data_IF_629670381607
#
_entry.id   IF_629670381607
#
_cell.length_a   1.000
_cell.length_b   1.000
_cell.length_c   1.000
_cell.angle_alpha   90.00
_cell.angle_beta   90.00
_cell.angle_gamma   90.00
#
_symmetry.space_group_name_H-M   'P 1'
#
loop_
_entity.id
_entity.type
_entity.pdbx_description
1 polymer ?
#
# COMPACT_ATOMS: atom_id res chain seq x y z
N UNK A 1 33.49 5.28 -23.55
CA UNK A 1 33.50 4.08 -22.41
C UNK A 1 32.38 4.50 -21.64
N UNK A 2 31.11 4.50 -21.70
CA UNK A 2 29.95 4.19 -21.06
C UNK A 2 29.62 4.06 -19.56
N UNK A 3 30.14 5.05 -18.47
CA UNK A 3 30.21 4.09 -17.27
C UNK A 3 28.65 3.80 -16.81
N UNK A 4 28.27 2.58 -16.69
CA UNK A 4 27.01 2.36 -16.22
C UNK A 4 26.80 2.56 -14.58
N UNK A 5 26.22 3.75 -14.30
CA UNK A 5 26.16 3.98 -13.30
C UNK A 5 24.80 2.80 -12.76
N UNK A 6 25.56 2.36 -11.80
CA UNK A 6 24.82 1.02 -10.77
C UNK A 6 23.79 2.08 -9.99
N UNK A 7 22.35 2.04 -9.91
CA UNK A 7 21.39 3.26 -9.59
C UNK A 7 21.04 2.35 -8.10
N UNK A 8 22.47 3.16 -7.37
CA UNK A 8 22.27 2.83 -5.60
C UNK A 8 21.21 3.08 -4.98
N UNK A 9 20.06 2.73 -5.10
CA UNK A 9 18.82 3.16 -4.75
C UNK A 9 18.70 2.49 -3.49
N UNK A 10 17.86 3.02 -2.69
CA UNK A 10 17.28 1.93 -1.21
C UNK A 10 17.10 0.07 -1.65
N UNK A 11 16.89 0.14 -2.90
CA UNK A 11 16.19 -1.48 -3.34
C UNK A 11 17.44 -2.46 -3.15
N UNK A 12 18.61 -1.87 -3.88
CA UNK A 12 19.61 -2.89 -3.77
C UNK A 12 20.61 -3.10 -2.61
N UNK A 13 20.02 -2.00 -1.38
CA UNK A 13 20.42 -2.15 -0.54
C UNK A 13 19.85 -2.82 0.95
N UNK A 14 18.37 -2.98 0.32
CA UNK A 14 17.45 -3.46 1.69
C UNK A 14 17.76 -4.98 1.71
N UNK A 15 18.41 -6.15 0.59
CA UNK A 15 18.20 -7.44 0.26
C UNK A 15 17.00 -7.82 1.44
N UNK A 16 15.95 -7.28 0.41
CA UNK A 16 14.52 -7.94 1.06
C UNK A 16 14.03 -8.92 1.43
N UNK A 17 14.58 -10.05 0.18
CA UNK A 17 14.10 -11.37 0.58
C UNK A 17 15.04 -11.73 2.01
N UNK A 18 14.93 -12.24 2.96
CA UNK A 18 15.68 -12.86 3.57
C UNK A 18 16.21 -14.33 3.53
N UNK A 19 15.60 -14.84 2.28
CA UNK A 19 15.84 -16.25 2.09
C UNK A 19 17.10 -16.21 1.06
N UNK A 20 17.61 -17.06 1.38
CA UNK A 20 18.72 -17.62 -0.01
C UNK A 20 18.06 -18.44 -1.05
N UNK A 21 17.09 -19.24 -1.12
CA UNK A 21 16.91 -19.93 -1.84
C UNK A 21 15.41 -20.36 -1.41
N UNK A 22 14.51 -19.17 -2.05
CA UNK A 22 13.04 -18.65 -2.16
C UNK A 22 12.14 -19.74 -2.58
N UNK A 23 12.56 -20.59 -3.47
CA UNK A 23 11.64 -21.75 -3.88
C UNK A 23 12.08 -22.72 -3.45
N UNK A 24 12.71 -23.21 -2.59
CA UNK A 24 12.80 -24.37 -1.55
C UNK A 24 12.13 -24.09 -0.05
N UNK A 25 12.27 -22.58 0.07
CA UNK A 25 11.13 -22.11 1.25
C UNK A 25 9.81 -22.24 1.00
N UNK A 26 9.24 -22.06 -0.31
CA UNK A 26 7.96 -22.00 -0.80
C UNK A 26 7.61 -23.40 -0.72
N UNK A 27 8.47 -24.32 -1.40
CA UNK A 27 7.84 -25.71 -1.43
C UNK A 27 7.46 -26.30 0.10
N UNK A 28 8.13 -25.80 1.24
CA UNK A 28 8.10 -26.52 2.03
C UNK A 28 6.58 -25.75 2.87
N UNK A 29 6.43 -25.05 2.49
CA UNK A 29 4.88 -24.54 3.33
C UNK A 29 3.93 -24.85 2.47
N UNK A 30 2.77 -25.34 3.11
CA UNK A 30 1.36 -25.46 2.44
C UNK A 30 1.29 -25.08 1.34
N UNK A 31 0.23 -25.61 0.25
CA UNK A 31 -0.52 -25.40 -0.74
C UNK A 31 -1.07 -24.06 -0.41
N UNK A 32 -1.01 -23.16 -1.38
CA UNK A 32 -2.06 -22.02 -1.38
C UNK A 32 -4.00 -22.85 -1.63
N UNK A 33 -4.44 -22.13 -0.33
CA UNK A 33 -5.77 -22.33 -0.10
C UNK A 33 -7.12 -21.91 -0.94
N UNK A 34 -7.55 -22.23 -1.37
CA UNK A 34 -8.04 -21.99 -2.75
C UNK A 34 -9.49 -21.85 -2.07
N UNK A 35 -10.51 -23.08 -1.26
CA UNK A 35 -11.29 -22.80 -0.99
C UNK A 35 -11.50 -21.77 0.52
N UNK A 36 -10.42 -21.01 0.79
CA UNK A 36 -10.87 -20.55 2.08
C UNK A 36 -11.37 -19.35 1.77
N UNK A 37 -13.02 -18.97 3.00
CA UNK A 37 -13.38 -17.72 2.58
C UNK A 37 -13.58 -17.03 3.41
N UNK A 38 -13.75 -15.67 3.45
CA UNK A 38 -14.42 -14.91 4.48
C UNK A 38 -15.11 -15.65 5.53
N UNK A 39 -15.05 -14.81 7.02
CA UNK A 39 -15.48 -15.17 7.87
C UNK A 39 -15.68 -14.10 8.94
N UNK A 40 -16.92 -14.13 9.11
CA UNK A 40 -16.74 -13.11 10.86
C UNK A 40 -16.26 -14.34 12.04
N UNK A 41 -15.92 -13.45 13.38
CA UNK A 41 -15.72 -13.78 14.45
C UNK A 41 -16.19 -13.25 15.42
N UNK A 42 -16.36 -13.83 16.57
CA UNK A 42 -16.63 -12.43 17.93
C UNK A 42 -15.45 -11.93 18.12
N UNK A 43 -15.86 -10.87 19.08
CA UNK A 43 -14.91 -9.72 19.66
C UNK A 43 -13.85 -11.06 20.47
N UNK A 44 -13.06 -10.14 20.57
CA UNK A 44 -11.80 -10.87 21.24
C UNK A 44 -12.40 -11.37 22.66
N UNK A 45 -12.84 -10.23 23.69
CA UNK A 45 -13.37 -10.38 25.07
C UNK A 45 -15.14 -9.68 24.58
N UNK A 46 -16.03 -9.90 24.80
CA UNK A 46 -17.37 -9.66 24.71
C UNK A 46 -17.94 -9.19 26.13
N UNK A 47 -17.12 -9.09 27.22
CA UNK A 47 -17.16 -8.89 28.43
C UNK A 47 -15.73 -7.85 28.89
N UNK A 48 -15.47 -7.00 27.86
CA UNK A 48 -14.64 -6.11 28.12
C UNK A 48 -15.66 -4.60 28.10
N UNK A 49 -14.85 -3.60 29.70
CA UNK A 49 -15.90 -2.90 30.04
C UNK A 49 -14.53 -1.55 29.82
N UNK A 50 -14.94 -0.12 29.39
CA UNK A 50 -14.55 0.52 30.09
C UNK A 50 -13.47 1.05 31.10
N UNK A 51 -12.04 1.05 30.86
CA UNK A 51 -11.38 1.03 32.01
C UNK A 51 -10.46 -0.28 31.93
N UNK A 52 -11.12 -1.36 31.13
CA UNK A 52 -10.58 -2.91 31.90
C UNK A 52 -9.00 -2.57 31.03
N UNK A 53 -8.39 -2.20 30.07
CA UNK A 53 -6.99 -2.22 29.73
C UNK A 53 -7.16 -3.23 28.53
N UNK A 54 -5.87 -3.99 28.49
CA UNK A 54 -5.76 -4.83 27.36
C UNK A 54 -6.36 -6.05 27.66
N UNK A 55 -6.68 -6.56 26.67
CA UNK A 55 -7.17 -8.25 26.82
C UNK A 55 -6.79 -9.07 27.12
N UNK A 56 -5.20 -8.93 27.86
CA UNK A 56 -4.44 -9.49 28.59
C UNK A 56 -3.07 -8.85 28.64
N UNK A 57 -2.07 -9.62 29.97
CA UNK A 57 -1.44 -9.42 30.18
C UNK A 57 0.06 -8.67 29.89
N UNK A 58 0.20 -10.17 29.42
CA UNK A 58 1.75 -10.19 28.79
C UNK A 58 2.49 -9.70 27.89
N UNK A 59 2.45 -8.75 27.55
CA UNK A 59 3.20 -7.34 27.23
C UNK A 59 3.80 -6.67 28.51
N UNK A 60 3.15 -6.44 29.53
CA UNK A 60 3.75 -6.45 30.88
C UNK A 60 4.92 -7.05 31.16
N UNK A 61 5.35 -8.30 30.18
CA UNK A 61 6.85 -9.39 30.70
C UNK A 61 7.69 -8.76 29.92
N UNK A 62 7.57 -7.33 28.93
CA UNK A 62 8.33 -6.93 28.19
C UNK A 62 8.30 -5.70 28.15
N UNK A 63 9.86 -5.03 27.95
CA UNK A 63 10.15 -3.70 28.04
C UNK A 63 10.50 -3.20 26.66
N UNK A 64 9.47 -2.00 26.59
CA UNK A 64 9.74 -1.20 25.44
C UNK A 64 10.97 -0.73 24.98
N UNK A 65 11.10 -0.67 24.25
CA UNK A 65 13.01 0.00 23.69
C UNK A 65 12.59 1.02 22.80
N UNK A 66 13.32 2.26 22.83
CA UNK A 66 13.60 2.71 22.21
C UNK A 66 14.65 2.88 21.57
N UNK A 67 13.95 3.24 20.17
CA UNK A 67 15.16 3.49 19.41
C UNK A 67 14.82 4.72 18.35
N UNK A 68 15.93 5.24 18.52
CA UNK A 68 16.35 6.89 17.83
C UNK A 68 16.61 6.66 16.66
N UNK A 69 15.58 7.13 15.48
CA UNK A 69 16.05 6.59 14.21
C UNK A 69 17.49 7.35 13.76
N UNK A 70 17.79 7.98 14.31
CA UNK A 70 19.33 8.66 14.21
C UNK A 70 20.40 8.52 14.61
N UNK A 71 20.12 7.67 15.71
CA UNK A 71 21.38 7.04 16.75
C UNK A 71 22.38 6.15 16.01
N UNK A 72 23.35 6.32 17.06
CA UNK A 72 24.84 6.20 16.56
C UNK A 72 25.01 4.98 15.96
N UNK A 73 25.44 4.26 14.84
CA UNK A 73 25.93 3.27 14.03
C UNK A 73 24.39 2.62 12.83
N UNK A 74 22.86 3.89 13.06
CA UNK A 74 21.74 3.32 12.69
C UNK A 74 21.58 3.56 11.26
N UNK A 75 21.21 3.14 10.16
CA UNK A 75 20.77 3.86 8.75
C UNK A 75 19.56 3.69 8.47
N UNK A 76 19.33 4.46 7.17
CA UNK A 76 17.75 4.75 6.82
C UNK A 76 17.22 3.40 6.48
N UNK A 77 18.17 2.46 6.07
CA UNK A 77 17.55 1.29 5.70
C UNK A 77 17.35 0.16 6.65
N UNK A 78 17.70 0.34 7.90
CA UNK A 78 17.32 0.06 9.43
C UNK A 78 16.26 0.46 9.79
N UNK A 79 15.83 1.56 9.18
CA UNK A 79 14.55 2.34 9.46
C UNK A 79 13.41 2.22 8.80
N UNK A 80 13.93 2.01 7.39
CA UNK A 80 12.95 1.30 6.49
C UNK A 80 12.76 0.06 6.44
N UNK A 81 13.34 -0.96 7.15
CA UNK A 81 13.24 -2.45 7.39
C UNK A 81 12.38 -2.82 8.46
N UNK A 82 12.48 -1.25 9.95
CA UNK A 82 11.62 -1.40 10.50
C UNK A 82 10.11 -1.03 10.63
N UNK A 83 10.22 0.31 9.90
CA UNK A 83 8.94 1.04 9.55
C UNK A 83 7.98 0.16 8.69
N UNK A 84 8.60 -0.93 7.53
CA UNK A 84 7.34 -1.88 6.81
C UNK A 84 7.07 -2.67 7.46
N UNK A 85 8.33 -3.51 8.78
CA UNK A 85 7.76 -4.48 9.08
C UNK A 85 6.55 -3.90 10.31
N UNK A 86 6.61 -3.07 11.05
CA UNK A 86 6.01 -2.64 12.15
C UNK A 86 4.83 -2.11 11.68
N UNK A 87 4.32 -1.10 10.50
CA UNK A 87 3.57 -0.86 10.13
C UNK A 87 2.82 -2.19 8.77
N UNK A 88 1.38 -3.02 9.32
CA UNK A 88 1.44 -3.47 8.57
C UNK A 88 -0.56 -4.20 9.22
N UNK A 89 -1.05 -4.83 8.30
CA UNK A 89 -0.92 -4.74 6.34
C UNK A 89 -1.62 -3.16 6.04
N UNK A 90 -0.14 -3.33 4.95
CA UNK A 90 -0.61 -1.82 4.14
C UNK A 90 -1.47 -1.97 2.89
N UNK A 91 -2.09 -1.08 2.86
CA UNK A 91 -3.31 -1.14 1.61
C UNK A 91 -2.00 -0.83 0.43
N UNK A 92 -1.92 -1.50 -0.68
CA UNK A 92 -1.43 -1.45 -2.38
C UNK A 92 -2.25 -0.52 -3.28
N UNK A 93 -1.47 0.62 -3.49
CA UNK A 93 -1.99 1.38 -4.59
C UNK A 93 -1.24 0.54 -5.49
N UNK A 94 -2.25 0.24 -6.37
CA UNK A 94 -1.53 -0.40 -8.01
C UNK A 94 -2.10 0.74 -8.36
N UNK A 95 -1.03 1.39 -9.22
CA UNK A 95 -0.77 3.06 -9.65
C UNK A 95 -0.62 2.95 -11.79
N UNK A 96 -1.28 3.32 -11.78
CA UNK A 96 -1.59 3.35 -13.58
C UNK A 96 -0.76 4.95 -14.02
N UNK A 97 -0.09 5.25 -14.51
CA UNK A 97 0.08 6.75 -15.34
C UNK A 97 0.81 6.61 -16.99
N UNK A 98 0.82 8.05 -17.30
CA UNK A 98 1.03 8.20 -18.47
C UNK A 98 2.12 9.00 -18.53
N UNK A 99 3.10 8.90 -19.99
CA UNK A 99 4.15 10.10 -20.14
C UNK A 99 3.16 11.05 -20.75
N UNK A 100 3.60 12.53 -20.79
CA UNK A 100 2.81 13.52 -21.15
C UNK A 100 2.63 13.89 -22.72
N UNK A 101 3.65 13.13 -23.31
CA UNK A 101 3.57 12.77 -24.86
C UNK A 101 2.79 11.39 -25.30
N UNK A 102 2.05 10.61 -24.23
CA UNK A 102 1.41 9.56 -24.26
C UNK A 102 2.22 8.20 -24.98
N UNK A 103 3.62 8.57 -25.09
CA UNK A 103 4.28 7.13 -25.40
C UNK A 103 4.46 6.13 -24.37
N UNK A 104 4.72 6.32 -23.24
CA UNK A 104 5.01 5.47 -21.81
C UNK A 104 3.68 5.14 -21.22
N UNK A 105 3.50 4.02 -21.01
CA UNK A 105 2.62 3.74 -19.99
C UNK A 105 3.40 3.43 -18.69
N UNK A 106 2.91 3.49 -17.78
CA UNK A 106 3.52 2.28 -16.39
C UNK A 106 2.23 1.91 -15.36
N UNK A 107 2.87 1.16 -14.87
CA UNK A 107 1.66 0.15 -13.86
C UNK A 107 2.58 -0.63 -12.59
N UNK A 108 2.20 0.10 -11.54
CA UNK A 108 3.26 -0.14 -10.35
C UNK A 108 2.75 -0.43 -9.20
N UNK A 109 2.85 -1.12 -8.51
CA UNK A 109 2.16 -1.42 -7.15
C UNK A 109 3.15 -0.27 -6.08
N UNK A 110 2.44 0.17 -5.24
CA UNK A 110 2.71 1.56 -3.70
C UNK A 110 2.26 1.51 -2.88
N UNK A 111 3.13 0.53 -2.02
CA UNK A 111 2.32 0.16 -0.40
C UNK A 111 2.36 1.49 0.25
N UNK A 112 3.26 2.60 0.28
CA UNK A 112 2.88 3.79 0.84
C UNK A 112 1.70 4.68 0.63
N UNK A 113 0.48 4.49 0.39
CA UNK A 113 -0.90 4.41 -0.07
C UNK A 113 -2.03 4.48 0.86
N UNK A 114 -2.58 5.60 1.09
CA UNK A 114 -4.16 5.36 1.91
C UNK A 114 -5.25 6.62 1.38
N UNK A 115 -5.50 6.41 1.87
CA UNK A 115 -7.36 7.33 2.36
C UNK A 115 -6.99 8.06 2.99
N UNK A 116 -7.49 9.40 2.99
CA UNK A 116 -6.93 10.94 4.04
C UNK A 116 -8.86 11.30 4.05
N UNK A 117 -9.40 12.29 3.40
CA UNK A 117 -10.66 12.10 2.79
C UNK A 117 -12.17 11.59 2.09
N UNK A 118 -12.82 11.81 2.73
CA UNK A 118 -14.63 11.42 1.68
C UNK A 118 -14.90 12.42 1.10
N UNK A 119 -14.84 13.68 1.37
CA UNK A 119 -15.44 14.68 0.97
C UNK A 119 -14.61 16.37 0.74
N UNK A 120 -13.47 16.34 -0.23
CA UNK A 120 -13.56 15.33 -1.06
C UNK A 120 -12.78 14.48 -1.08
N UNK A 121 -13.47 13.10 -1.95
CA UNK A 121 -12.38 11.67 -1.99
C UNK A 121 -10.67 12.10 -1.65
N UNK A 122 -9.93 12.11 -1.23
CA UNK A 122 -8.66 12.40 -0.81
C UNK A 122 -7.84 11.54 -0.69
N UNK A 123 -6.76 10.94 -1.18
CA UNK A 123 -5.62 9.91 -1.27
C UNK A 123 -4.32 10.59 -1.10
N UNK A 124 -3.30 9.98 -0.29
CA UNK A 124 -2.07 10.51 -0.70
C UNK A 124 -0.69 8.95 -0.46
N UNK A 125 -0.12 9.14 -1.32
CA UNK A 125 0.82 8.26 -2.12
C UNK A 125 2.10 8.88 -1.90
N UNK A 126 2.89 7.70 -1.05
CA UNK A 126 4.38 7.80 -1.18
C UNK A 126 5.15 7.35 -1.81
N UNK A 127 6.10 8.14 -2.63
CA UNK A 127 7.40 7.62 -3.84
C UNK A 127 9.11 7.72 -2.61
N UNK A 128 9.14 6.29 -2.53
CA UNK A 128 10.51 6.49 -1.88
C UNK A 128 11.62 6.57 -2.85
N UNK A 129 12.57 7.36 -2.80
CA UNK A 129 13.67 7.09 -3.54
C UNK A 129 14.13 8.84 -3.76
N UNK A 130 15.36 9.28 -4.08
CA UNK A 130 15.98 10.34 -4.16
C UNK A 130 16.37 11.17 -5.45
N UNK A 131 16.71 12.04 -6.08
CA UNK A 131 16.48 13.00 -7.26
C UNK A 131 17.28 12.22 -8.18
N UNK A 132 17.26 12.33 -9.70
CA UNK A 132 17.84 11.64 -10.75
C UNK A 132 17.33 10.04 -10.89
N UNK A 133 16.27 9.34 -10.34
CA UNK A 133 15.55 8.75 -10.72
C UNK A 133 14.20 8.12 -9.86
N UNK A 134 13.13 9.38 -10.39
CA UNK A 134 11.93 9.46 -9.97
C UNK A 134 11.60 8.23 -10.58
N UNK A 135 10.59 7.38 -10.12
CA UNK A 135 9.95 6.08 -10.30
C UNK A 135 8.88 6.75 -11.51
N UNK A 136 9.16 6.05 -12.69
CA UNK A 136 8.25 6.49 -13.69
C UNK A 136 6.85 7.13 -13.45
N UNK A 137 6.28 6.04 -12.13
CA UNK A 137 4.77 6.50 -12.33
C UNK A 137 5.35 7.99 -11.42
N UNK A 138 5.93 8.33 -10.65
CA UNK A 138 5.99 9.52 -9.68
C UNK A 138 6.54 10.97 -10.67
N UNK A 139 7.32 10.58 -11.99
CA UNK A 139 7.61 11.45 -13.15
C UNK A 139 6.37 11.71 -13.58
N UNK A 140 5.53 10.49 -14.24
CA UNK A 140 4.51 10.60 -14.77
C UNK A 140 3.26 11.93 -14.38
N UNK A 141 2.91 11.45 -12.60
CA UNK A 141 1.91 11.75 -12.19
C UNK A 141 2.39 13.32 -11.73
N UNK A 142 3.76 13.75 -11.57
CA UNK A 142 3.99 15.62 -11.61
C UNK A 142 3.84 15.91 -12.69
N UNK A 143 4.32 15.44 -14.25
CA UNK A 143 4.15 16.33 -15.29
C UNK A 143 2.52 16.37 -15.87
N UNK A 144 1.60 14.96 -15.57
CA UNK A 144 0.38 15.44 -16.12
C UNK A 144 -0.77 15.35 -14.91
N UNK A 145 -0.12 15.27 -13.84
CA UNK A 145 -1.34 15.56 -12.90
C UNK A 145 -2.54 14.36 -12.45
N UNK A 146 -2.36 13.17 -13.49
CA UNK A 146 -3.38 12.56 -13.57
C UNK A 146 -2.93 10.86 -13.36
N UNK A 147 -3.66 9.92 -12.46
CA UNK A 147 -3.16 8.57 -12.14
C UNK A 147 -4.56 7.83 -11.85
N UNK A 148 -4.42 6.56 -12.39
CA UNK A 148 -5.84 5.44 -11.57
C UNK A 148 -4.68 4.95 -10.03
N UNK A 149 -5.55 4.40 -9.58
CA UNK A 149 -5.47 3.77 -8.21
C UNK A 149 -6.45 2.62 -8.13
N UNK A 150 -5.99 1.61 -8.58
CA UNK A 150 -6.55 -0.06 -8.28
C UNK A 150 -6.44 -0.77 -7.28
N UNK A 151 -7.51 -1.44 -6.91
CA UNK A 151 -6.92 -2.50 -5.52
C UNK A 151 -6.90 -3.71 -6.41
N UNK A 152 -5.51 -4.08 -5.50
CA UNK A 152 -5.20 -5.74 -5.63
C UNK A 152 -6.04 -6.85 -4.91
N UNK A 153 -6.37 -7.99 -5.72
CA UNK A 153 -7.15 -9.12 -5.38
C UNK A 153 -6.45 -10.31 -5.72
N UNK A 154 -6.12 -11.22 -5.00
CA UNK A 154 -5.60 -12.27 -4.84
C UNK A 154 -5.87 -12.68 -6.60
N UNK A 155 -6.68 -13.05 -7.30
CA UNK A 155 -6.47 -13.59 -8.53
C UNK A 155 -5.84 -12.75 -9.22
N UNK A 156 -4.90 -11.68 -9.28
CA UNK A 156 -3.64 -11.15 -9.81
C UNK A 156 -2.44 -10.51 -8.76
N UNK A 157 -2.68 -11.21 -8.35
CA UNK A 157 -1.39 -10.65 -7.81
C UNK A 157 0.41 -11.28 -8.06
N UNK A 158 0.11 -12.29 -8.43
CA UNK A 158 1.47 -12.89 -9.36
C UNK A 158 1.42 -11.41 -10.32
N UNK A 159 0.71 -11.42 -11.39
CA UNK A 159 0.74 -10.38 -12.53
C UNK A 159 1.28 -8.98 -12.08
N UNK A 160 0.75 -8.49 -10.31
CA UNK A 160 0.95 -7.53 -10.14
C UNK A 160 2.58 -7.30 -9.21
N UNK A 161 2.79 -7.95 -8.74
CA UNK A 161 4.20 -8.27 -8.02
C UNK A 161 4.93 -8.49 -9.40
N UNK A 162 4.92 -9.03 -10.56
CA UNK A 162 5.65 -8.62 -11.30
C UNK A 162 5.74 -7.59 -12.02
N UNK A 163 5.21 -6.77 -11.91
CA UNK A 163 5.10 -4.78 -12.33
C UNK A 163 6.32 -4.14 -11.21
N UNK A 164 6.75 -5.22 -10.12
CA UNK A 164 7.21 -4.72 -9.26
C UNK A 164 8.74 -4.68 -9.91
N UNK A 165 9.13 -5.14 -11.17
CA UNK A 165 10.19 -5.82 -11.92
C UNK A 165 11.24 -3.95 -12.37
N UNK A 166 12.33 -3.56 -11.54
CA UNK A 166 13.11 -2.78 -12.45
C UNK A 166 13.21 -2.30 -13.51
N UNK A 167 12.00 -2.43 -14.22
CA UNK A 167 12.18 -2.10 -15.76
C UNK A 167 13.26 -1.19 -16.53
N UNK A 168 13.85 -0.74 -17.26
CA UNK A 168 14.04 0.67 -17.83
C UNK A 168 13.05 1.46 -18.42
N UNK A 169 12.74 2.58 -18.34
CA UNK A 169 11.70 3.41 -18.62
C UNK A 169 11.69 3.61 -20.07
N UNK A 170 10.15 3.42 -19.88
CA UNK A 170 9.51 2.91 -21.31
C UNK A 170 9.40 1.82 -22.07
N UNK A 171 9.82 0.80 -20.83
CA UNK A 171 8.87 -0.73 -21.14
C UNK A 171 7.54 -0.20 -20.19
N UNK A 172 6.59 -0.97 -21.27
CA UNK A 172 5.24 -1.03 -20.68
C UNK A 172 5.15 -2.44 -20.05
N UNK A 173 4.60 -1.90 -18.85
CA UNK A 173 4.54 -3.17 -17.65
C UNK A 173 3.42 -3.56 -17.86
N UNK A 174 2.30 -2.84 -18.45
CA UNK A 174 0.98 -3.60 -18.86
C UNK A 174 1.10 -4.76 -19.77
N UNK A 175 2.20 -4.43 -20.92
CA UNK A 175 2.54 -5.88 -21.77
C UNK A 175 3.10 -7.11 -20.47
N UNK A 176 3.84 -6.54 -19.98
CA UNK A 176 5.14 -7.28 -18.71
C UNK A 176 3.97 -8.42 -18.11
N UNK A 177 2.86 -8.23 -17.40
CA UNK A 177 2.01 -8.40 -16.65
C UNK A 177 1.12 -9.18 -17.49
N UNK A 178 0.85 -9.17 -18.41
CA UNK A 178 -0.56 -9.24 -18.97
C UNK A 178 -2.20 -8.87 -18.71
N UNK A 179 -1.91 -8.01 -17.47
CA UNK A 179 -3.11 -7.49 -17.09
C UNK A 179 -3.84 -6.52 -17.91
N UNK A 180 -5.14 -6.07 -18.33
CA UNK A 180 -5.74 -5.83 -19.63
C UNK A 180 -6.13 -3.82 -18.96
N UNK A 181 -5.95 -3.07 -19.72
CA UNK A 181 -6.17 -2.01 -19.45
C UNK A 181 -7.47 -1.34 -19.68
N UNK A 182 -8.35 -0.94 -19.34
CA UNK A 182 -9.72 -0.28 -19.64
C UNK A 182 -8.75 1.26 -19.72
N UNK A 183 -9.87 1.80 -20.34
CA UNK A 183 -9.68 3.47 -21.00
C UNK A 183 -10.54 4.04 -20.05
N UNK A 184 -10.09 5.08 -19.18
CA UNK A 184 -11.15 6.30 -17.77
C UNK A 184 -11.44 6.68 -18.99
N UNK A 185 -12.71 7.59 -17.90
CA UNK A 185 -13.58 8.76 -18.41
C UNK A 185 -13.02 9.84 -18.38
N UNK A 186 -12.34 9.91 -16.85
CA UNK A 186 -11.91 11.45 -16.36
C UNK A 186 -10.39 12.16 -16.46
N UNK A 187 -10.14 10.91 -16.82
CA UNK A 187 -7.93 11.15 -16.70
C UNK A 187 -7.92 9.82 -17.79
N UNK A 188 -6.38 10.64 -18.34
CA UNK A 188 -5.86 9.81 -19.65
C UNK A 188 -5.48 8.28 -18.84
N UNK A 189 -4.72 7.90 -17.44
CA UNK A 189 -4.06 6.57 -17.39
C UNK A 189 -5.04 5.69 -17.34
N UNK A 190 -5.11 4.67 -17.95
CA UNK A 190 -6.41 3.55 -17.92
C UNK A 190 -6.20 2.39 -16.62
N UNK A 191 -7.30 2.00 -16.48
CA UNK A 191 -7.38 1.65 -14.92
C UNK A 191 -7.38 0.14 -15.37
N UNK A 192 -7.15 -1.23 -14.50
CA UNK A 192 -7.07 -2.26 -14.34
C UNK A 192 -8.60 -3.23 -14.38
N UNK A 193 -8.67 -3.88 -15.68
CA UNK A 193 -10.30 -4.41 -16.02
C UNK A 193 -10.29 -5.73 -14.83
N UNK A 194 -8.32 -5.87 -14.12
CA UNK A 194 -8.88 -7.33 -12.79
C UNK A 194 -9.46 -6.66 -12.08
N UNK A 195 -9.15 -5.36 -11.95
CA UNK A 195 -9.52 -4.95 -10.26
C UNK A 195 -11.24 -4.90 -10.47
N UNK A 196 -11.30 -5.23 -8.94
CA UNK A 196 -12.74 -4.84 -8.62
C UNK A 196 -13.11 -3.50 -8.00
N UNK A 197 -12.01 -2.50 -8.03
CA UNK A 197 -12.10 -1.32 -7.41
C UNK A 197 -11.38 -0.44 -8.08
N UNK A 198 -11.62 0.51 -9.06
CA UNK A 198 -10.38 1.57 -9.64
C UNK A 198 -11.23 2.94 -9.17
N UNK A 199 -9.76 4.25 -9.03
CA UNK A 199 -10.19 5.60 -8.96
C UNK A 199 -9.75 6.14 -9.86
N UNK A 200 -10.38 6.41 -10.45
CA UNK A 200 -9.66 7.71 -11.68
C UNK A 200 -9.55 9.18 -10.51
N UNK A 201 -7.76 9.96 -10.94
CA UNK A 201 -7.71 10.88 -9.50
C UNK A 201 -6.83 11.85 -10.39
N UNK A 202 -6.52 13.14 -9.63
CA UNK A 202 -5.76 14.07 -10.17
C UNK A 202 -5.52 14.19 -8.98
N UNK A 203 -4.13 14.91 -9.31
CA UNK A 203 -2.97 15.71 -8.28
C UNK A 203 -3.24 16.85 -7.91
N UNK A 204 -3.53 17.18 -6.05
CA UNK A 204 -3.79 18.74 -5.87
C UNK A 204 -2.70 19.10 -5.40
N UNK A 205 -1.73 18.60 -4.73
CA UNK A 205 -0.24 18.94 -4.09
C UNK A 205 0.32 17.59 -4.11
N UNK A 206 2.13 18.21 -4.27
CA UNK A 206 3.29 17.04 -3.84
C UNK A 206 4.15 18.12 -3.31
N UNK A 207 4.87 17.07 -2.42
CA UNK A 207 6.14 17.92 -1.26
C UNK A 207 7.05 17.01 -1.36
N UNK A 208 8.55 17.48 -1.59
CA UNK A 208 9.78 16.62 -1.99
C UNK A 208 10.30 16.47 -0.26
N UNK A 209 10.88 15.28 0.19
CA UNK A 209 11.25 15.30 1.18
C UNK A 209 12.87 15.00 0.81
N UNK A 210 13.99 15.56 1.79
CA UNK A 210 15.43 15.91 1.78
C UNK A 210 15.89 15.06 3.05
N UNK A 211 17.20 14.72 3.14
CA UNK A 211 17.21 14.15 3.85
C UNK A 211 17.93 14.84 5.50
N UNK A 212 17.97 14.65 6.21
CA UNK A 212 18.47 14.97 7.53
C UNK A 212 20.03 15.35 7.62
N UNK A 213 20.51 14.51 7.00
CA UNK A 213 22.01 14.20 7.24
C UNK A 213 22.50 14.74 6.16
N UNK A 214 21.82 15.13 4.81
CA UNK A 214 22.21 15.55 2.91
C UNK A 214 20.80 16.29 2.76
N UNK A 215 20.80 18.01 3.29
CA UNK A 215 19.96 18.39 2.48
C UNK A 215 19.64 18.31 1.17
N UNK A 216 20.77 18.39 0.39
CA UNK A 216 20.72 18.44 -1.21
C UNK A 216 20.35 16.89 -1.54
N UNK A 217 20.07 16.31 -0.77
CA UNK A 217 19.82 14.26 -1.37
C UNK A 217 18.17 14.92 -1.12
N UNK A 218 17.14 14.65 -1.95
CA UNK A 218 15.78 14.21 -2.42
C UNK A 218 15.92 12.48 -1.70
N UNK A 219 14.61 12.45 -1.02
CA UNK A 219 14.57 11.07 -0.28
C UNK A 219 13.25 10.62 -0.90
N UNK A 220 12.24 11.71 -1.35
CA UNK A 220 10.81 10.71 -1.72
C UNK A 220 10.35 12.27 -1.74
N UNK A 221 9.27 11.60 -2.56
CA UNK A 221 7.94 12.82 -3.06
C UNK A 221 6.00 12.11 -2.43
N UNK A 222 6.40 12.98 -1.49
CA UNK A 222 4.75 12.79 -1.18
C UNK A 222 3.56 13.49 -2.22
N UNK A 223 2.74 12.53 -2.90
CA UNK A 223 1.99 13.02 -3.86
C UNK A 223 0.30 12.95 -2.89
N UNK A 224 0.02 14.24 -3.35
CA UNK A 224 -1.93 14.08 -2.74
C UNK A 224 -2.75 14.15 -3.79
N UNK A 225 -3.68 13.34 -3.83
CA UNK A 225 -4.77 13.18 -5.35
C UNK A 225 -6.08 13.32 -4.55
N UNK A 226 -7.00 13.80 -5.57
CA UNK A 226 -8.65 13.74 -5.08
C UNK A 226 -9.26 12.85 -6.60
N UNK A 227 -9.62 12.30 -5.53
CA UNK A 227 -10.70 10.65 -6.95
C UNK A 227 -11.98 11.49 -7.42
N UNK A 228 -12.14 11.65 -8.86
CA UNK A 228 -12.47 12.16 -9.59
C UNK A 228 -13.60 11.29 -10.28
N UNK A 229 -13.27 9.97 -10.44
CA UNK A 229 -14.16 8.85 -10.45
C UNK A 229 -13.34 7.59 -9.92
N UNK A 230 -15.21 6.90 -9.96
CA UNK A 230 -14.79 5.39 -9.27
C UNK A 230 -15.37 4.47 -10.50
N UNK A 231 -15.01 3.26 -10.83
CA UNK A 231 -15.06 2.47 -11.35
C UNK A 231 -15.54 0.73 -10.23
N UNK A 232 -16.78 0.52 -10.28
CA UNK A 232 -17.05 -0.81 -9.61
C UNK A 232 -17.37 -1.87 -9.94
N UNK A 233 -16.41 -3.06 -9.81
CA UNK A 233 -16.89 -4.46 -10.25
C UNK A 233 -18.83 -4.43 -9.56
N UNK A 234 -19.96 -4.70 -10.40
CA UNK A 234 -21.06 -4.84 -9.95
C UNK A 234 -21.71 -5.97 -9.15
N UNK A 235 -20.66 -7.18 -9.44
CA UNK A 235 -21.18 -8.44 -8.73
C UNK A 235 -20.43 -8.27 -7.17
N UNK A 236 -19.34 -7.13 -6.74
CA UNK A 236 -19.09 -6.81 -5.40
C UNK A 236 -19.61 -5.85 -4.79
N UNK A 237 -20.93 -4.94 -5.27
CA UNK A 237 -21.36 -3.87 -4.82
C UNK A 237 -22.07 -3.90 -4.16
N UNK A 238 -23.02 -3.42 -2.96
CA UNK A 238 -24.63 -3.27 -2.96
C UNK A 238 -25.48 -2.45 -3.82
N UNK A 239 -26.57 -2.56 -3.87
CA UNK A 239 -27.47 -1.64 -5.06
C UNK A 239 -27.30 0.25 -4.83
N UNK A 240 -26.58 0.69 -3.82
CA UNK A 240 -26.33 1.96 -3.29
C UNK A 240 -24.98 2.26 -3.85
N UNK A 241 -23.93 1.38 -4.37
CA UNK A 241 -22.51 1.47 -4.74
C UNK A 241 -21.38 1.96 -3.34
N UNK A 242 -21.95 2.00 -2.71
CA UNK A 242 -21.39 2.61 -1.09
C UNK A 242 -20.83 1.51 0.04
N UNK A 243 -21.01 0.17 -0.60
CA UNK A 243 -20.47 -0.95 0.33
C UNK A 243 -19.90 -2.19 -0.43
N UNK A 244 -18.65 -2.06 -0.13
CA UNK A 244 -18.06 -3.66 -1.24
C UNK A 244 -17.87 -4.80 -0.41
N UNK A 245 -18.16 -6.22 -1.07
CA UNK A 245 -18.27 -7.21 -0.26
C UNK A 245 -17.06 -8.33 -0.59
N UNK A 246 -16.21 -7.38 0.94
CA UNK A 246 -14.85 -7.95 0.92
C UNK A 246 -14.53 -9.43 0.58
N UNK A 247 -15.84 -10.48 0.64
CA UNK A 247 -15.26 -11.91 0.43
C UNK A 247 -15.27 -12.11 -1.05
N UNK A 248 -15.61 -11.31 -1.75
CA UNK A 248 -15.68 -10.89 -3.08
C UNK A 248 -14.70 -9.90 -3.85
N UNK A 249 -14.25 -8.95 -2.94
CA UNK A 249 -13.02 -8.44 -3.31
C UNK A 249 -11.64 -8.98 -3.13
N UNK A 250 -11.47 -10.04 -2.20
CA UNK A 250 -10.57 -10.71 -1.60
C UNK A 250 -9.20 -9.84 -2.08
N UNK A 251 -9.12 -8.59 -1.25
CA UNK A 251 -7.90 -7.85 -1.53
C UNK A 251 -6.55 -8.36 -0.54
N UNK A 252 -5.71 -7.62 -0.88
CA UNK A 252 -4.52 -8.51 -0.78
C UNK A 252 -3.60 -7.09 0.06
N UNK A 253 -3.06 -7.40 1.15
CA UNK A 253 -2.41 -6.41 2.21
C UNK A 253 -0.55 -6.71 1.87
N UNK A 254 0.30 -5.65 2.06
CA UNK A 254 1.64 -5.43 2.25
C UNK A 254 2.06 -5.78 3.61
N UNK A 255 3.19 -6.74 3.97
CA UNK A 255 3.61 -6.80 5.10
C UNK A 255 5.02 -6.43 5.18
N UNK A 256 5.94 -7.15 6.02
CA UNK A 256 7.26 -7.11 6.01
C UNK A 256 8.20 -7.48 5.03
N UNK A 257 8.97 -7.47 4.26
CA UNK A 257 9.78 -7.44 3.01
C UNK A 257 8.85 -8.43 1.92
N UNK A 258 8.77 -9.84 1.90
CA UNK A 258 8.14 -9.92 0.94
C UNK A 258 6.96 -10.50 0.97
N UNK A 259 6.29 -10.25 2.59
CA UNK A 259 5.32 -11.18 2.40
C UNK A 259 4.07 -10.21 2.52
N UNK A 260 2.84 -10.87 1.68
CA UNK A 260 1.65 -10.20 1.63
C UNK A 260 0.68 -11.01 2.42
N UNK A 261 -0.22 -10.35 3.20
CA UNK A 261 -1.54 -11.18 3.67
C UNK A 261 -2.94 -10.95 2.72
N UNK A 262 -3.84 -11.92 2.93
CA UNK A 262 -4.95 -12.18 2.80
C UNK A 262 -6.37 -11.34 3.59
N UNK A 263 -7.10 -11.08 3.44
CA UNK A 263 -8.04 -10.47 4.19
C UNK A 263 -9.34 -11.43 4.25
N UNK A 264 -8.95 -12.24 5.43
CA UNK A 264 -9.62 -13.56 5.40
C UNK A 264 -10.68 -13.73 6.39
N UNK A 265 -10.75 -13.04 8.02
CA UNK A 265 -11.63 -12.54 8.44
C UNK A 265 -11.58 -11.24 9.47
N UNK A 266 -12.51 -10.77 10.29
CA UNK A 266 -12.67 -9.74 10.83
C UNK A 266 -13.58 -10.14 11.92
N UNK A 267 -13.95 -9.22 12.59
CA UNK A 267 -15.08 -9.01 13.87
C UNK A 267 -15.29 -7.68 13.75
N UNK A 268 -16.44 -7.30 14.38
CA UNK A 268 -17.50 -5.99 14.08
C UNK A 268 -17.33 -5.44 15.98
N UNK A 269 -17.26 -4.40 15.83
CA UNK A 269 -17.05 -3.61 17.09
C UNK A 269 -18.36 -2.40 16.69
N UNK A 270 -19.12 -2.22 17.42
CA UNK A 270 -19.96 -0.91 17.33
C UNK A 270 -19.00 0.30 17.86
N UNK A 271 -18.82 1.60 16.98
CA UNK A 271 -18.39 2.83 17.73
C UNK A 271 -19.15 2.90 19.21
N UNK A 272 -18.48 3.13 20.20
CA UNK A 272 -18.51 3.43 21.88
C UNK A 272 -19.75 4.96 21.55
N UNK A 273 -20.66 4.91 22.16
CA UNK A 273 -21.09 6.42 22.43
C UNK A 273 -20.74 7.37 23.64
N UNK A 274 -20.15 8.15 24.02
CA UNK A 274 -19.88 9.04 25.11
C UNK A 274 -21.32 8.91 25.54
N UNK A 275 -21.11 8.35 27.02
CA UNK A 275 -22.27 8.32 28.27
C UNK A 275 -21.20 9.32 29.37
N UNK A 276 -21.59 10.60 29.89
CA UNK A 276 -20.87 10.99 30.87
C UNK A 276 -20.94 10.66 32.35
N UNK A 277 -21.87 9.93 32.83
CA UNK A 277 -22.19 9.56 33.97
C UNK A 277 -21.36 8.11 34.25
N UNK A 278 -21.14 7.10 33.31
CA UNK A 278 -20.50 6.12 33.37
C UNK A 278 -18.70 6.82 33.11
N UNK A 279 -18.46 7.35 32.16
CA UNK A 279 -17.40 8.20 32.06
C UNK A 279 -17.05 8.86 33.71
N UNK A 280 -17.86 9.51 34.03
CA UNK A 280 -17.32 9.87 35.28
C UNK A 280 -17.23 9.21 36.48
N UNK A 281 -17.80 8.03 37.02
CA UNK A 281 -17.78 6.49 37.86
C UNK A 281 -16.75 5.99 37.20
N UNK A 282 -15.98 6.00 35.98
CA UNK A 282 -14.36 5.25 36.12
C UNK A 282 -13.76 6.42 36.16
N UNK A 283 -13.47 7.92 35.98
CA UNK A 283 -12.50 8.60 36.52
C UNK A 283 -11.89 9.48 37.93
N UNK A 284 -13.32 8.58 38.14
CA UNK A 284 -13.09 8.93 39.93
C UNK A 284 -12.70 7.84 40.96
#
# INVERSE_FOLDING_TARGET
>A
MSGNTSNSGLESQAKRDPHGDFKAVESSRPKFDQEATWKYTKNIDPGWKPGSGANNASWKDHRKVEVDPYGEGRSHVDNYKLLISGITPRFIGFISTVSKDGTTRNLAPFSYTTVVNHDPPIFCIGFSGGKGSHKDTCKNLLETGELTINVISEWFIEAANYTCTNAPYGVDEWKLSGLTPIVSKKVRPAHVAESAFSIEAKLIHSHEWTSKTDPTRATGTLCIVEGVNFHVREDIANDKLNMLDISALKPVGRLGGITYSRTMQGFEMTRPVYDEDKVKEILN
#
